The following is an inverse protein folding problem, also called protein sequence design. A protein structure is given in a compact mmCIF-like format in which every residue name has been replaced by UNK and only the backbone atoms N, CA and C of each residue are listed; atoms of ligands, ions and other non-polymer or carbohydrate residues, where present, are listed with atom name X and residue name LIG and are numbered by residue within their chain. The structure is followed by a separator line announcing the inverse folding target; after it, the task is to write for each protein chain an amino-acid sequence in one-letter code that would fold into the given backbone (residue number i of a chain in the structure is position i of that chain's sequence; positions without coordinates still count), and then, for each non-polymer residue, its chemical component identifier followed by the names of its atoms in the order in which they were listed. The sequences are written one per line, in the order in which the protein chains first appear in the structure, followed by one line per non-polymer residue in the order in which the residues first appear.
data_IF_451400224777
#
_entry.id   IF_451400224777
#
_cell.length_a   1.000
_cell.length_b   1.000
_cell.length_c   1.000
_cell.angle_alpha   90.00
_cell.angle_beta   90.00
_cell.angle_gamma   90.00
#
_symmetry.space_group_name_H-M   'P 1'
#
loop_
_entity.id
_entity.type
_entity.pdbx_description
1 polymer ?
#
# COMPACT_ATOMS: atom_id res chain seq x y z
N UNK A 1 -8.88 -12.55 20.69
CA UNK A 1 -8.58 -11.77 22.37
C UNK A 1 -8.49 -9.79 22.16
N UNK A 2 -8.84 -9.35 22.95
CA UNK A 2 -8.77 -7.77 21.81
C UNK A 2 -7.09 -7.28 22.70
N UNK A 3 -7.35 -6.78 21.90
CA UNK A 3 -5.72 -5.67 22.30
C UNK A 3 -5.89 -5.38 23.73
N UNK A 4 -6.65 -5.17 24.21
CA UNK A 4 -6.77 -5.23 25.62
C UNK A 4 -6.26 -5.89 26.58
N UNK A 5 -7.08 -6.97 26.11
CA UNK A 5 -6.68 -8.17 27.00
C UNK A 5 -5.90 -8.83 26.65
N UNK A 6 -4.68 -9.02 25.37
CA UNK A 6 -3.36 -9.32 24.75
C UNK A 6 -2.41 -8.34 25.97
N UNK A 7 -2.66 -7.14 25.89
CA UNK A 7 -1.02 -6.45 26.50
C UNK A 7 -1.33 -6.35 27.96
N UNK A 8 -2.69 -6.46 28.57
CA UNK A 8 -2.75 -6.84 30.29
C UNK A 8 -2.04 -8.05 30.59
N UNK A 9 -1.62 -9.35 29.68
CA UNK A 9 -1.22 -10.28 30.20
C UNK A 9 0.23 -10.26 29.88
N UNK A 10 0.57 -9.53 29.58
CA UNK A 10 2.32 -8.98 28.77
C UNK A 10 3.05 -8.44 29.67
N UNK A 11 3.86 -8.30 30.97
CA UNK A 11 4.11 -7.44 32.01
C UNK A 11 5.44 -6.51 31.15
N UNK A 12 5.64 -6.17 29.55
CA UNK A 12 6.78 -5.47 29.20
C UNK A 12 5.85 -4.49 28.26
N UNK A 13 4.77 -4.50 28.21
CA UNK A 13 4.39 -3.34 27.44
C UNK A 13 2.98 -2.66 28.24
N UNK A 14 3.16 -1.55 28.96
CA UNK A 14 1.86 -0.89 29.14
C UNK A 14 0.73 -0.85 28.32
N UNK A 15 -0.48 -0.87 28.26
CA UNK A 15 -1.52 -0.64 27.65
C UNK A 15 -1.77 1.08 27.62
N UNK A 16 -1.39 1.60 28.65
CA UNK A 16 -2.05 2.85 28.04
C UNK A 16 -1.08 3.67 27.24
N UNK A 17 0.41 2.80 27.59
CA UNK A 17 1.66 3.74 26.91
C UNK A 17 1.76 3.00 25.47
N UNK A 18 1.10 1.80 24.99
CA UNK A 18 0.80 1.28 23.54
C UNK A 18 -0.18 2.01 22.86
N UNK A 19 -1.40 2.12 23.64
CA UNK A 19 -2.44 3.10 22.88
C UNK A 19 -2.12 4.58 22.46
N UNK A 20 -1.49 4.96 23.67
CA UNK A 20 -0.62 6.68 23.40
C UNK A 20 0.37 6.88 22.15
N UNK A 21 1.53 5.87 22.04
CA UNK A 21 2.05 5.51 20.69
C UNK A 21 1.27 5.53 19.60
N UNK A 22 0.26 4.26 19.48
CA UNK A 22 -0.78 4.54 18.35
C UNK A 22 -1.47 5.70 18.42
N UNK A 23 -2.11 6.60 19.25
CA UNK A 23 -2.52 7.85 18.94
C UNK A 23 -1.80 9.19 18.74
N UNK A 24 -0.32 8.92 18.64
CA UNK A 24 0.61 9.56 18.23
C UNK A 24 1.06 9.21 16.85
N UNK A 25 1.01 8.12 16.29
CA UNK A 25 1.55 7.56 15.28
C UNK A 25 0.29 7.95 14.53
N UNK A 26 -1.07 8.26 14.61
CA UNK A 26 -2.34 8.40 13.61
C UNK A 26 -2.04 9.89 13.47
N UNK A 27 -1.94 10.83 14.59
CA UNK A 27 -1.96 12.17 14.94
C UNK A 27 -0.84 12.78 13.93
N UNK A 28 0.48 11.80 14.12
CA UNK A 28 1.06 12.70 13.15
C UNK A 28 1.47 12.08 11.57
N UNK A 29 0.34 11.77 11.23
CA UNK A 29 -0.26 10.96 9.58
C UNK A 29 0.67 9.95 9.24
N UNK A 30 0.87 9.11 10.42
CA UNK A 30 1.33 8.29 10.30
C UNK A 30 0.80 6.76 10.49
N UNK A 31 0.64 5.77 10.14
CA UNK A 31 -0.45 4.40 10.29
C UNK A 31 0.46 3.69 10.85
N UNK A 32 0.00 3.15 11.88
CA UNK A 32 0.51 1.97 12.99
C UNK A 32 -0.39 0.75 12.70
N UNK A 33 0.37 -0.06 11.80
CA UNK A 33 0.22 -1.69 11.72
C UNK A 33 0.06 -2.75 12.73
N UNK A 34 -0.24 -3.02 13.43
CA UNK A 34 0.16 -3.93 14.70
C UNK A 34 -0.44 -5.53 14.09
N UNK A 35 0.35 -6.18 14.16
CA UNK A 35 0.26 -7.36 13.96
C UNK A 35 1.13 -8.64 15.27
N UNK A 36 -0.23 -9.05 16.13
CA UNK A 36 -0.03 -10.06 16.99
C UNK A 36 0.44 -11.54 16.30
N UNK A 37 1.73 -11.86 17.01
CA UNK A 37 2.26 -13.15 16.83
C UNK A 37 2.29 -14.38 18.12
N UNK A 38 1.68 -15.27 17.62
CA UNK A 38 1.13 -15.87 19.11
C UNK A 38 2.87 -16.57 19.76
N UNK A 39 3.46 -17.11 18.29
CA UNK A 39 4.82 -17.81 18.51
C UNK A 39 5.90 -16.64 17.71
N UNK A 40 6.76 -16.07 17.79
CA UNK A 40 7.71 -15.80 17.34
C UNK A 40 8.51 -16.74 16.53
N UNK A 41 8.71 -17.83 17.01
CA UNK A 41 9.34 -18.93 15.96
C UNK A 41 8.88 -19.41 15.27
N UNK A 42 7.55 -19.07 14.40
CA UNK A 42 6.80 -19.68 13.41
C UNK A 42 7.57 -19.13 11.68
N UNK A 43 7.49 -19.60 11.02
CA UNK A 43 8.25 -18.93 9.70
C UNK A 43 7.32 -17.91 9.53
N UNK A 44 5.91 -17.76 9.70
CA UNK A 44 4.98 -16.53 9.57
C UNK A 44 5.74 -15.41 10.04
N UNK A 45 6.16 -15.66 11.16
CA UNK A 45 6.14 -14.56 12.01
C UNK A 45 7.83 -13.90 11.58
N UNK A 46 8.44 -14.99 11.67
CA UNK A 46 10.25 -14.68 10.76
C UNK A 46 9.91 -13.56 10.03
N UNK A 47 8.91 -14.45 8.43
CA UNK A 47 8.68 -13.56 7.81
C UNK A 47 8.61 -11.94 7.93
N UNK A 48 7.33 -11.99 8.84
CA UNK A 48 6.87 -10.69 9.22
C UNK A 48 8.00 -9.66 9.68
N UNK A 49 8.83 -10.23 10.59
CA UNK A 49 9.73 -9.42 11.29
C UNK A 49 10.67 -9.39 10.45
N UNK A 50 11.28 -9.44 9.25
CA UNK A 50 12.17 -9.38 8.20
C UNK A 50 11.58 -8.77 7.56
N UNK A 51 10.56 -8.73 6.85
CA UNK A 51 9.75 -7.67 6.47
C UNK A 51 9.68 -6.00 7.30
N UNK A 52 9.50 -6.22 8.49
CA UNK A 52 9.68 -5.44 9.25
C UNK A 52 11.08 -4.36 9.45
N UNK A 53 11.64 -5.42 9.52
CA UNK A 53 13.68 -4.97 10.01
C UNK A 53 13.94 -4.36 8.27
N UNK A 54 14.02 -4.89 7.77
CA UNK A 54 14.43 -4.77 6.02
C UNK A 54 13.68 -3.08 5.31
N UNK A 55 12.67 -2.34 6.26
CA UNK A 55 12.77 -0.80 6.20
C UNK A 55 13.92 0.17 6.08
N UNK A 56 15.20 -0.72 6.50
CA UNK A 56 16.36 0.35 6.20
C UNK A 56 17.10 0.42 5.20
N UNK A 57 16.50 -1.05 4.27
CA UNK A 57 16.65 -0.91 3.34
C UNK A 57 16.56 0.35 1.72
N UNK A 58 15.43 1.00 2.52
CA UNK A 58 14.59 2.23 2.08
C UNK A 58 15.79 3.18 1.73
N UNK A 59 15.89 3.86 0.30
CA UNK A 59 17.29 5.14 -0.28
C UNK A 59 16.23 6.20 0.62
N UNK A 60 17.28 6.80 1.34
CA UNK A 60 17.05 8.22 1.96
C UNK A 60 15.84 9.05 1.49
N UNK A 61 15.82 9.44 0.10
CA UNK A 61 14.89 9.89 -0.90
C UNK A 61 13.97 9.17 -1.70
N UNK A 62 13.71 7.93 -1.09
CA UNK A 62 13.02 6.96 -1.94
C UNK A 62 11.56 7.58 -2.68
N UNK A 63 11.08 8.84 -2.04
CA UNK A 63 9.51 9.66 -2.19
C UNK A 63 9.87 10.28 -3.18
N UNK A 64 11.35 10.44 -3.79
CA UNK A 64 11.81 11.64 -5.25
C UNK A 64 12.13 10.55 -6.53
N UNK A 65 11.51 9.22 -5.95
CA UNK A 65 12.13 7.99 -7.26
C UNK A 65 11.04 8.73 -8.46
N UNK A 66 11.61 8.42 -9.62
CA UNK A 66 11.06 8.98 -10.69
C UNK A 66 9.55 7.60 -11.14
N UNK A 67 9.29 8.19 -12.25
CA UNK A 67 8.31 7.32 -12.79
C UNK A 67 9.04 5.77 -13.44
N UNK A 68 9.94 6.24 -14.63
CA UNK A 68 10.93 5.14 -15.19
C UNK A 68 11.31 4.24 -14.21
N UNK A 69 11.81 4.53 -12.91
CA UNK A 69 12.68 3.64 -11.83
C UNK A 69 11.91 3.05 -11.37
N UNK A 70 10.22 3.26 -11.08
CA UNK A 70 9.21 2.54 -10.36
C UNK A 70 9.14 1.47 -11.51
N UNK A 71 8.86 1.95 -12.91
CA UNK A 71 8.65 0.91 -13.86
C UNK A 71 9.55 0.15 -13.96
N UNK A 72 10.68 0.51 -13.97
CA UNK A 72 11.81 -0.50 -14.25
C UNK A 72 12.04 -1.69 -13.02
N UNK A 73 11.83 -1.06 -11.70
CA UNK A 73 12.08 -1.78 -10.74
C UNK A 73 10.97 -2.80 -10.24
N UNK A 74 9.17 -2.00 -11.25
CA UNK A 74 8.05 -2.73 -10.94
C UNK A 74 8.14 -3.94 -12.35
N UNK A 75 9.08 -3.75 -13.41
CA UNK A 75 9.26 -5.00 -14.12
C UNK A 75 10.18 -5.83 -13.82
N UNK A 76 11.28 -5.56 -12.89
CA UNK A 76 12.02 -6.79 -12.61
C UNK A 76 11.20 -7.04 -11.42
N UNK A 77 10.62 -6.56 -10.66
CA UNK A 77 9.66 -7.70 -9.13
C UNK A 77 8.99 -8.93 -9.82
N UNK A 78 8.20 -8.72 -11.48
CA UNK A 78 7.47 -9.34 -11.73
C UNK A 78 8.19 -10.48 -12.36
N UNK A 79 9.63 -10.70 -12.88
CA UNK A 79 10.64 -11.39 -13.46
C UNK A 79 11.03 -12.24 -13.07
N UNK A 80 10.97 -13.37 -13.05
CA UNK A 80 11.05 -14.86 -12.46
C UNK A 80 12.40 -15.24 -11.97
N UNK A 81 13.96 -14.54 -12.86
CA UNK A 81 14.91 -14.50 -13.00
C UNK A 81 15.23 -13.53 -11.87
N UNK A 82 14.67 -12.43 -11.13
CA UNK A 82 14.96 -11.46 -10.45
C UNK A 82 15.64 -12.61 -8.85
N UNK A 83 16.53 -11.83 -8.20
CA UNK A 83 16.94 -12.71 -7.04
C UNK A 83 15.76 -12.48 -6.38
N UNK A 84 15.54 -13.37 -5.34
CA UNK A 84 15.19 -13.19 -3.71
C UNK A 84 15.54 -12.13 -3.29
N UNK A 85 16.59 -11.70 -3.23
CA UNK A 85 17.23 -10.64 -2.29
C UNK A 85 16.92 -8.86 -3.06
N UNK A 86 16.94 -8.87 -4.47
CA UNK A 86 16.49 -7.83 -5.16
C UNK A 86 15.30 -7.74 -5.19
N UNK A 87 14.04 -8.61 -5.28
CA UNK A 87 13.15 -8.40 -5.22
C UNK A 87 12.32 -7.85 -3.80
N UNK A 88 12.82 -8.25 -2.25
CA UNK A 88 12.91 -7.45 -1.17
C UNK A 88 13.27 -6.05 -1.09
N UNK A 89 14.36 -5.79 -1.91
CA UNK A 89 14.86 -4.28 -2.19
C UNK A 89 13.74 -3.37 -2.73
N UNK A 90 13.01 -4.12 -3.66
CA UNK A 90 12.09 -3.40 -5.06
C UNK A 90 10.49 -3.76 -4.04
N UNK A 91 10.31 -4.52 -3.30
CA UNK A 91 9.15 -4.19 -2.65
C UNK A 91 8.95 -3.24 -1.70
N UNK A 92 10.35 -3.57 -0.57
CA UNK A 92 10.65 -2.21 0.12
C UNK A 92 10.07 -0.69 -0.42
N UNK A 93 10.53 -0.26 -1.43
CA UNK A 93 10.88 0.38 -2.29
C UNK A 93 9.20 1.08 -2.81
N UNK A 94 8.49 -0.05 -3.50
CA UNK A 94 7.39 -0.03 -3.77
C UNK A 94 6.24 0.17 -2.88
N UNK A 95 6.16 -0.56 -1.90
CA UNK A 95 5.30 -0.49 -0.92
C UNK A 95 4.88 0.40 -0.49
N UNK A 96 6.06 1.94 -0.35
CA UNK A 96 5.98 2.93 0.49
C UNK A 96 6.13 3.94 -0.39
N UNK A 97 6.33 3.99 -1.73
CA UNK A 97 5.35 5.41 -2.45
C UNK A 97 4.46 5.36 -2.25
N UNK A 98 3.59 4.72 -2.48
CA UNK A 98 1.93 5.22 -2.33
C UNK A 98 1.42 5.51 -3.13
N UNK A 99 2.11 5.45 -4.65
CA UNK A 99 1.38 6.44 -6.20
C UNK A 99 0.82 5.15 -6.71
N UNK A 100 0.16 5.03 -7.80
CA UNK A 100 -0.64 4.61 -8.40
C UNK A 100 -0.07 3.26 -9.42
N UNK A 101 1.73 4.16 -10.16
CA UNK A 101 2.72 3.55 -10.82
C UNK A 101 2.87 2.17 -9.82
N UNK A 102 3.34 2.08 -8.52
CA UNK A 102 3.70 1.17 -7.63
C UNK A 102 2.90 0.22 -7.65
N UNK A 103 1.54 0.98 -6.99
CA UNK A 103 0.57 0.08 -6.78
C UNK A 103 0.60 -1.12 -7.70
N UNK A 104 0.56 -0.86 -9.12
CA UNK A 104 -0.17 -1.72 -10.09
C UNK A 104 0.83 -2.82 -9.92
N UNK A 105 1.94 -2.69 -9.61
CA UNK A 105 3.05 -3.93 -9.41
C UNK A 105 2.99 -4.68 -8.20
N UNK A 106 2.98 -3.93 -7.26
CA UNK A 106 2.87 -4.68 -6.02
C UNK A 106 1.38 -5.62 -6.02
N UNK A 107 0.48 -5.14 -6.53
CA UNK A 107 -0.79 -5.52 -6.30
C UNK A 107 -0.79 -7.11 -7.76
N UNK A 108 0.28 -6.56 -8.71
CA UNK A 108 0.30 -8.12 -9.87
C UNK A 108 1.34 -9.23 -9.10
N UNK A 109 1.99 -8.50 -8.14
CA UNK A 109 3.23 -9.41 -7.81
C UNK A 109 2.32 -10.70 -6.79
N UNK A 110 1.08 -9.74 -6.00
CA UNK A 110 0.91 -10.53 -4.67
C UNK A 110 -0.41 -11.61 -5.85
N UNK A 111 -0.89 -11.49 -6.58
CA UNK A 111 -1.56 -12.55 -7.44
C UNK A 111 -0.70 -14.00 -7.61
N UNK A 112 0.73 -13.68 -7.64
CA UNK A 112 1.53 -15.09 -8.06
C UNK A 112 2.76 -14.82 -7.00
N UNK A 113 3.35 -14.67 -6.02
CA UNK A 113 4.25 -14.55 -5.49
C UNK A 113 5.48 -15.60 -5.90
N UNK A 114 6.55 -15.13 -5.47
CA UNK A 114 7.58 -16.08 -4.87
C UNK A 114 6.99 -17.15 -3.58
N UNK A 115 7.43 -18.18 -3.40
CA UNK A 115 6.60 -18.70 -2.21
C UNK A 115 7.53 -18.47 -1.09
N UNK A 116 8.71 -18.03 -1.17
CA UNK A 116 9.57 -17.18 -0.11
C UNK A 116 9.09 -16.13 0.50
N UNK A 117 7.81 -15.55 -0.55
CA UNK A 117 8.06 -13.77 -0.03
C UNK A 117 6.43 -13.70 -0.56
N UNK A 118 5.56 -14.77 0.17
CA UNK A 118 4.10 -14.71 0.08
C UNK A 118 3.83 -13.63 1.25
N UNK A 119 4.01 -13.73 2.62
CA UNK A 119 4.19 -12.84 3.78
C UNK A 119 4.50 -11.38 3.01
N UNK A 120 5.89 -11.51 2.58
CA UNK A 120 5.75 -10.02 2.15
C UNK A 120 5.28 -9.41 1.26
N UNK A 121 4.55 -10.03 -0.06
CA UNK A 121 3.29 -9.68 -1.45
C UNK A 121 2.30 -8.72 -0.52
N UNK A 122 2.25 -10.06 0.48
CA UNK A 122 0.65 -9.60 1.27
C UNK A 122 0.91 -7.85 2.30
N UNK A 123 1.91 -8.23 3.13
CA UNK A 123 2.16 -7.04 3.84
C UNK A 123 2.61 -6.04 2.97
N UNK A 124 3.26 -6.09 1.20
CA UNK A 124 3.49 -5.06 1.01
C UNK A 124 2.30 -4.15 -0.04
N UNK A 125 1.50 -4.80 -0.35
CA UNK A 125 0.15 -4.55 -0.62
C UNK A 125 -0.36 -3.70 0.14
N UNK A 126 -0.49 -4.11 1.60
CA UNK A 126 -1.36 -3.40 2.70
C UNK A 126 -0.80 -2.01 2.81
N UNK A 127 0.34 -2.34 2.99
CA UNK A 127 1.12 -0.79 3.06
C UNK A 127 1.19 0.28 2.06
N UNK A 128 0.98 -0.84 0.48
CA UNK A 128 1.14 0.36 -0.82
C UNK A 128 -0.61 0.83 -0.80
N UNK A 129 -1.51 0.41 -0.49
CA UNK A 129 -2.73 0.70 -0.19
C UNK A 129 -3.33 1.46 0.66
N UNK A 130 -2.77 1.15 2.13
CA UNK A 130 -2.87 2.58 3.11
C UNK A 130 -2.20 3.68 2.59
N UNK A 131 -1.27 4.03 2.26
CA UNK A 131 -0.49 4.62 1.78
C UNK A 131 -1.06 5.50 0.48
N UNK A 132 -1.46 4.79 -0.70
CA UNK A 132 -2.45 5.03 -1.79
C UNK A 132 -3.90 6.36 -1.49
N UNK A 133 -4.09 5.26 -0.15
CA UNK A 133 -5.69 5.92 0.39
C UNK A 133 -5.39 7.51 0.94
N UNK A 134 -3.68 7.59 1.23
CA UNK A 134 -3.86 8.81 1.89
C UNK A 134 -3.80 10.03 0.59
N UNK A 135 -3.19 9.41 -0.45
CA UNK A 135 -2.98 10.42 -1.33
C UNK A 135 -4.37 10.70 -2.03
N UNK A 136 -5.69 9.49 -1.83
CA UNK A 136 -7.04 10.12 -2.27
C UNK A 136 -8.25 10.86 -1.02
N UNK A 137 -7.24 10.61 0.01
CA UNK A 137 -7.66 11.17 1.14
C UNK A 137 -7.48 12.73 1.13
N UNK A 138 -6.19 13.10 0.60
CA UNK A 138 -5.76 14.66 0.88
C UNK A 138 -5.85 15.48 -0.64
N UNK A 139 -6.08 14.16 -1.59
CA UNK A 139 -6.50 15.60 -2.93
C UNK A 139 -7.69 15.86 -3.09
N UNK A 140 -8.16 17.11 -3.70
CA UNK A 140 -9.44 16.98 -4.29
C UNK A 140 -9.63 15.95 -5.52
N UNK A 141 -10.88 16.05 -5.10
CA UNK A 141 -11.90 14.59 -5.99
C UNK A 141 -10.96 14.86 -7.58
N UNK A 142 -10.38 13.09 -8.21
CA UNK A 142 -9.64 13.44 -9.06
C UNK A 142 -10.96 13.12 -9.99
N UNK A 143 -10.99 14.51 -11.02
CA UNK A 143 -11.53 14.43 -12.34
C UNK A 143 -10.75 13.59 -13.16
N UNK A 144 -10.70 12.44 -13.12
CA UNK A 144 -10.26 11.79 -14.59
C UNK A 144 -11.10 12.82 -15.41
N UNK A 145 -9.76 12.88 -16.50
CA UNK A 145 -9.74 13.84 -18.18
C UNK A 145 -10.64 12.47 -19.43
N UNK A 146 -11.28 11.96 -18.52
CA UNK A 146 -12.11 10.71 -19.51
C UNK A 146 -13.37 11.73 -20.08
N UNK A 147 -13.41 13.02 -20.00
CA UNK A 147 -13.80 13.47 -20.63
C UNK A 147 -13.97 13.68 -22.16
N UNK A 148 -12.23 13.96 -21.82
CA UNK A 148 -11.59 13.80 -23.51
C UNK A 148 -12.13 13.46 -24.31
N UNK A 149 -12.61 11.83 -23.94
CA UNK A 149 -13.13 11.18 -24.82
C UNK A 149 -14.67 10.98 -25.58
N UNK A 150 -15.39 11.25 -24.49
CA UNK A 150 -17.26 11.17 -23.99
C UNK A 150 -17.47 11.86 -24.95
N UNK A 151 -17.72 11.48 -26.01
CA UNK A 151 -18.95 12.23 -27.14
C UNK A 151 -20.27 12.96 -26.30
N UNK A 152 -20.29 14.43 -26.21
CA UNK A 152 -21.39 14.66 -26.07
C UNK A 152 -23.08 14.23 -25.69
N UNK A 153 -23.06 13.33 -26.93
CA UNK A 153 -24.36 12.70 -26.95
C UNK A 153 -23.98 11.21 -26.21
N UNK A 154 -23.02 10.62 -25.88
CA UNK A 154 -23.09 9.05 -25.36
C UNK A 154 -23.40 9.07 -24.54
N UNK A 155 -23.87 7.93 -23.74
CA UNK A 155 -24.27 7.45 -22.69
C UNK A 155 -23.60 8.21 -21.57
N UNK A 156 -24.30 8.72 -20.70
CA UNK A 156 -23.37 9.45 -19.04
C UNK A 156 -22.77 8.30 -18.38
N UNK A 157 -21.77 8.13 -17.86
CA UNK A 157 -21.01 7.03 -16.86
C UNK A 157 -21.30 7.03 -15.65
N UNK A 158 -22.44 8.17 -15.30
CA UNK A 158 -22.66 8.18 -14.23
C UNK A 158 -23.84 6.88 -13.80
N UNK A 159 -24.12 5.94 -14.91
CA UNK A 159 -24.64 5.66 -14.60
C UNK A 159 -26.63 5.78 -15.32
N UNK A 160 -26.91 6.76 -15.16
CA UNK A 160 -28.31 7.66 -15.43
C UNK A 160 -29.02 7.41 -16.82
N UNK A 161 -28.27 6.72 -17.40
CA UNK A 161 -29.08 6.30 -18.94
C UNK A 161 -29.22 7.64 -19.83
N UNK A 162 -28.96 8.65 -19.27
CA UNK A 162 -28.94 9.90 -20.22
C UNK A 162 -27.88 9.95 -20.87
N UNK A 163 -27.96 11.05 -21.72
CA UNK A 163 -26.60 11.65 -22.82
C UNK A 163 -25.93 12.56 -22.00
N UNK A 164 -24.55 12.36 -22.03
CA UNK A 164 -23.17 13.10 -21.10
C UNK A 164 -23.73 14.49 -21.09
N UNK A 165 -24.15 15.49 -22.38
CA UNK A 165 -24.90 16.93 -22.34
C UNK A 165 -25.85 16.97 -21.48
N UNK A 166 -26.73 16.19 -21.43
CA UNK A 166 -27.57 16.54 -20.67
C UNK A 166 -27.72 15.53 -19.32
N UNK A 167 -27.06 15.23 -18.84
CA UNK A 167 -26.39 15.12 -17.08
C UNK A 167 -25.31 15.94 -17.06
N UNK A 168 -24.65 14.82 -16.71
CA UNK A 168 -23.05 15.28 -15.80
C UNK A 168 -22.22 16.62 -16.98
N UNK A 169 -22.46 16.42 -18.02
CA UNK A 169 -21.92 17.07 -19.36
C UNK A 169 -22.82 18.60 -19.52
N UNK A 170 -24.03 18.60 -18.51
CA UNK A 170 -24.80 19.55 -18.56
C UNK A 170 -24.36 21.56 -18.15
N UNK A 171 -23.45 21.25 -17.20
CA UNK A 171 -22.86 22.54 -16.94
C UNK A 171 -21.61 22.44 -17.53
N UNK A 172 -20.49 21.44 -18.23
CA UNK A 172 -19.37 22.00 -18.62
C UNK A 172 -19.55 22.46 -20.21
#
# INVERSE_FOLDING_TARGET
MDLEDYLKDKKDLNPEEFQYMLELAQSSGRSAFVTFVDDPNTPEAQAIKEYIDSHHLLPKNYKETPVEVIEEKGKKLLDRSTTIAEKKEIIMLLAHLGVYESYKYVKAYKENPDPELEIWANMAFDECKTFSQKWFSQQEPMMFNFFSKIGRNDKCLCGSGKKFKKCCGSKL
#
